data_IF_019668664112
#
_entry.id   IF_019668664112
#
_cell.length_a   1.000
_cell.length_b   1.000
_cell.length_c   1.000
_cell.angle_alpha   90.00
_cell.angle_beta   90.00
_cell.angle_gamma   90.00
#
_symmetry.space_group_name_H-M   'P 1'
#
loop_
_entity.id
_entity.type
_entity.pdbx_description
1 polymer ?
#
# COMPACT_ATOMS: atom_id res chain seq x y z
N UNK A 1 -1.56 22.24 -28.25
CA UNK A 1 -1.61 21.02 -27.62
C UNK A 1 -2.25 21.68 -26.22
N UNK A 2 -3.02 21.04 -25.03
CA UNK A 2 -3.12 21.15 -23.64
C UNK A 2 -2.27 20.26 -23.28
N UNK A 3 -1.40 20.79 -22.35
CA UNK A 3 -0.31 19.97 -21.46
C UNK A 3 -1.27 18.79 -20.83
N UNK A 4 -0.35 17.36 -20.86
CA UNK A 4 -0.89 16.18 -20.64
C UNK A 4 -1.19 16.50 -18.37
N UNK A 5 -2.06 16.23 -17.80
CA UNK A 5 -2.04 16.05 -16.75
C UNK A 5 -1.13 14.87 -16.18
N UNK A 6 -0.02 15.20 -15.42
CA UNK A 6 1.11 14.00 -14.91
C UNK A 6 0.55 13.41 -13.40
N UNK A 7 0.41 12.34 -13.73
CA UNK A 7 -0.06 11.38 -12.37
C UNK A 7 1.02 10.58 -11.78
N UNK A 8 1.38 10.53 -10.63
CA UNK A 8 2.35 9.94 -10.13
C UNK A 8 1.82 9.12 -9.64
N UNK A 9 2.54 7.73 -9.49
CA UNK A 9 1.79 6.05 -8.58
C UNK A 9 3.21 5.95 -7.92
N UNK A 10 2.92 5.81 -6.31
CA UNK A 10 4.37 5.54 -5.28
C UNK A 10 3.50 4.12 -5.06
N UNK A 11 4.79 3.47 -4.74
CA UNK A 11 4.71 2.12 -3.88
C UNK A 11 5.86 1.85 -2.98
N UNK A 12 6.26 0.60 -1.83
CA UNK A 12 7.22 0.26 -1.41
C UNK A 12 7.12 -1.23 -1.61
N UNK A 13 8.11 -1.40 -2.53
CA UNK A 13 8.11 -2.95 -2.68
C UNK A 13 9.41 -3.32 -1.92
N UNK A 14 9.48 -3.61 -0.28
CA UNK A 14 11.16 -4.49 0.24
C UNK A 14 10.89 -5.46 0.69
N UNK A 15 11.98 -6.40 0.93
CA UNK A 15 12.16 -7.49 0.85
C UNK A 15 11.59 -9.08 -0.23
N UNK A 16 12.25 -9.93 -0.26
CA UNK A 16 11.46 -10.91 -1.37
C UNK A 16 10.57 -11.18 -1.34
N UNK A 17 9.63 -11.31 -0.10
CA UNK A 17 7.81 -11.13 -0.19
C UNK A 17 7.24 -10.30 -0.70
N UNK A 18 7.37 -9.48 -1.08
CA UNK A 18 6.74 -8.30 -1.56
C UNK A 18 7.31 -8.29 -3.44
N UNK A 19 8.57 -8.39 -3.45
CA UNK A 19 9.14 -8.30 -4.86
C UNK A 19 8.14 -9.00 -6.14
N UNK A 20 7.61 -10.11 -5.80
CA UNK A 20 7.02 -10.93 -6.61
C UNK A 20 5.54 -10.17 -7.04
N UNK A 21 5.09 -9.14 -6.51
CA UNK A 21 3.58 -8.21 -6.74
C UNK A 21 4.01 -7.02 -7.19
N UNK A 22 5.50 -6.59 -7.02
CA UNK A 22 5.40 -5.42 -8.01
C UNK A 22 5.33 -5.77 -9.91
N UNK A 23 5.95 -6.30 -10.62
CA UNK A 23 5.78 -6.77 -12.17
C UNK A 23 4.41 -6.66 -12.24
N UNK A 24 3.28 -7.67 -11.25
CA UNK A 24 1.73 -7.46 -11.76
C UNK A 24 1.18 -6.03 -11.49
N UNK A 25 1.45 -5.88 -10.57
CA UNK A 25 1.02 -4.18 -10.42
C UNK A 25 1.27 -2.75 -10.97
N UNK A 26 2.07 -3.42 -11.96
CA UNK A 26 2.85 -2.77 -13.24
C UNK A 26 2.41 -2.89 -14.58
N UNK A 27 2.18 -4.00 -14.55
CA UNK A 27 1.41 -4.40 -15.82
C UNK A 27 -0.07 -4.04 -15.65
N UNK A 28 -0.64 -4.06 -14.21
CA UNK A 28 -2.38 -3.76 -14.37
C UNK A 28 -2.03 -1.96 -14.61
N UNK A 29 -1.10 -1.23 -13.78
CA UNK A 29 -0.97 0.51 -13.81
C UNK A 29 -1.23 0.52 -15.57
N UNK A 30 0.17 -0.26 -16.44
CA UNK A 30 0.09 0.14 -17.94
C UNK A 30 -1.31 -0.16 -18.54
N UNK A 31 -2.11 -1.04 -17.74
CA UNK A 31 -3.31 -1.40 -19.02
C UNK A 31 -4.18 -0.76 -18.20
N UNK A 32 -4.67 -0.42 -17.08
CA UNK A 32 -6.23 -0.58 -16.80
C UNK A 32 -6.11 1.51 -15.98
N UNK A 33 -4.59 2.48 -15.86
CA UNK A 33 -4.61 3.03 -15.22
C UNK A 33 -4.85 4.61 -15.55
N UNK A 34 -5.92 4.95 -15.84
CA UNK A 34 -6.22 5.91 -16.91
C UNK A 34 -5.72 5.78 -18.40
N UNK A 35 -5.90 4.51 -18.66
CA UNK A 35 -5.73 4.44 -19.78
C UNK A 35 -6.91 3.92 -20.96
N UNK A 36 -7.71 4.31 -20.50
CA UNK A 36 -8.97 3.70 -21.47
C UNK A 36 -8.60 4.49 -22.59
N UNK A 37 -9.50 3.75 -23.89
CA UNK A 37 -9.18 4.77 -24.89
C UNK A 37 -10.08 5.76 -24.91
N UNK A 38 -10.75 6.12 -24.37
CA UNK A 38 -11.60 7.71 -24.12
C UNK A 38 -10.38 8.55 -23.62
N UNK A 39 -10.07 8.73 -22.71
CA UNK A 39 -8.85 9.44 -21.93
C UNK A 39 -7.77 9.85 -21.52
N UNK A 40 -6.68 7.93 -22.46
CA UNK A 40 -5.61 7.92 -22.48
C UNK A 40 -4.35 8.99 -22.12
N UNK A 41 -5.20 9.82 -23.44
CA UNK A 41 -4.27 10.99 -23.97
C UNK A 41 -4.06 12.05 -23.08
N UNK A 42 -4.92 12.21 -22.46
CA UNK A 42 -4.84 13.39 -21.38
C UNK A 42 -4.21 13.29 -20.53
N UNK A 43 -3.28 11.86 -19.57
CA UNK A 43 -2.52 11.50 -19.01
C UNK A 43 -1.51 11.11 -19.23
N UNK A 44 -0.01 11.80 -18.52
CA UNK A 44 0.71 10.96 -18.58
C UNK A 44 1.25 10.34 -17.24
N UNK A 45 1.24 9.10 -16.84
CA UNK A 45 1.54 7.99 -15.71
C UNK A 45 2.78 7.52 -15.55
N UNK A 46 3.23 7.46 -14.35
CA UNK A 46 4.76 7.34 -13.63
C UNK A 46 4.53 6.39 -12.41
N UNK A 47 5.16 5.46 -12.86
CA UNK A 47 5.08 4.42 -11.39
C UNK A 47 6.55 4.12 -11.01
N UNK A 48 6.39 4.82 -9.27
CA UNK A 48 7.52 4.77 -8.46
C UNK A 48 7.55 3.80 -7.59
N UNK A 49 8.64 3.05 -6.95
CA UNK A 49 8.92 2.32 -6.58
C UNK A 49 10.22 2.33 -5.47
N UNK A 50 10.07 2.83 -4.50
CA UNK A 50 10.88 2.47 -3.19
C UNK A 50 11.22 1.33 -2.88
N UNK A 51 11.96 0.57 -3.04
CA UNK A 51 12.85 -0.85 -3.29
C UNK A 51 14.16 -0.99 -2.76
N UNK A 52 14.25 -2.36 -2.09
CA UNK A 52 15.73 -2.75 -1.78
C UNK A 52 15.99 -4.12 -3.23
N UNK A 53 15.44 -3.97 -4.23
CA UNK A 53 15.40 -5.09 -5.10
C UNK A 53 17.03 -4.65 -5.69
N UNK A 54 18.31 -5.78 -5.64
CA UNK A 54 19.20 -5.73 -5.85
C UNK A 54 19.79 -5.19 -7.18
N UNK A 55 20.87 -4.63 -8.15
CA UNK A 55 20.93 -4.17 -8.86
C UNK A 55 21.47 -5.13 -9.92
N UNK A 56 21.89 -6.54 -9.12
CA UNK A 56 22.66 -7.43 -9.88
C UNK A 56 21.63 -8.42 -9.38
N UNK A 57 21.51 -9.44 -11.11
CA UNK A 57 20.71 -10.41 -11.36
C UNK A 57 21.36 -11.80 -10.20
N UNK A 58 21.88 -11.98 -9.96
CA UNK A 58 22.40 -13.17 -8.85
C UNK A 58 22.15 -12.33 -7.63
N UNK A 59 22.57 -11.74 -7.07
CA UNK A 59 21.74 -10.94 -6.02
C UNK A 59 20.27 -11.08 -5.72
N UNK A 60 19.72 -11.07 -6.77
CA UNK A 60 18.09 -11.30 -6.49
C UNK A 60 17.83 -12.80 -6.54
N UNK A 61 18.89 -13.37 -7.38
CA UNK A 61 18.04 -14.63 -7.38
C UNK A 61 18.93 -15.65 -6.33
N UNK A 62 19.95 -14.95 -5.39
CA UNK A 62 20.36 -15.72 -3.82
C UNK A 62 18.90 -15.73 -3.16
N UNK A 63 18.55 -14.01 -3.04
CA UNK A 63 17.63 -13.47 -2.00
C UNK A 63 16.03 -14.49 -2.18
N UNK A 64 15.72 -14.57 -2.96
CA UNK A 64 14.94 -15.29 -3.66
C UNK A 64 14.79 -16.15 -3.64
N UNK A 65 15.68 -17.24 -3.74
CA UNK A 65 16.22 -18.38 -3.20
C UNK A 65 16.29 -18.75 -1.65
N UNK A 66 17.16 -17.83 -1.08
CA UNK A 66 17.04 -18.10 0.49
C UNK A 66 15.40 -17.33 0.88
N UNK A 67 14.54 -16.69 0.96
CA UNK A 67 13.43 -16.74 0.43
C UNK A 67 12.33 -18.25 0.75
N UNK A 68 12.91 -18.68 -0.49
CA UNK A 68 12.24 -20.07 -0.44
C UNK A 68 12.35 -21.26 0.57
N UNK A 69 13.51 -20.95 0.75
CA UNK A 69 14.25 -21.98 2.14
C UNK A 69 13.17 -21.43 2.60
N UNK A 70 12.92 -20.41 3.80
CA UNK A 70 12.58 -19.83 4.91
C UNK A 70 11.16 -20.12 4.85
N UNK A 71 10.51 -19.94 3.27
CA UNK A 71 8.81 -20.72 2.96
C UNK A 71 8.94 -22.06 3.53
N UNK A 72 10.44 -22.85 3.52
CA UNK A 72 10.03 -24.59 3.35
C UNK A 72 9.78 -24.87 2.06
N UNK A 73 10.53 -24.27 0.95
CA UNK A 73 9.73 -24.71 -0.55
C UNK A 73 11.12 -24.67 -0.90
N UNK A 74 12.41 -24.63 -0.30
CA UNK A 74 13.52 -25.37 -0.87
C UNK A 74 14.31 -25.31 0.45
N UNK A 75 15.46 -26.35 0.16
CA UNK A 75 16.58 -26.75 1.17
C UNK A 75 17.63 -26.32 1.12
N UNK A 76 18.62 -26.36 2.12
CA UNK A 76 19.83 -25.88 2.29
C UNK A 76 20.69 -27.26 2.73
N UNK A 77 21.68 -27.01 1.52
CA UNK A 77 22.74 -29.24 1.69
C UNK A 77 23.88 -28.26 1.86
N UNK A 78 25.06 -28.60 2.69
CA UNK A 78 26.01 -28.58 3.24
C UNK A 78 26.98 -28.88 2.48
N UNK A 79 27.79 -28.48 1.23
CA UNK A 79 28.72 -28.77 0.63
C UNK A 79 29.60 -29.14 1.55
N UNK A 80 30.33 -28.37 2.17
CA UNK A 80 31.73 -28.44 3.14
C UNK A 80 31.44 -27.95 4.53
N UNK A 81 31.80 -27.50 5.33
CA UNK A 81 31.47 -27.09 6.58
C UNK A 81 31.66 -25.21 6.47
N UNK A 82 31.57 -24.63 5.14
CA UNK A 82 31.82 -23.53 5.04
C UNK A 82 30.85 -23.00 4.22
N UNK A 83 30.41 -23.93 2.99
CA UNK A 83 29.60 -23.65 2.03
C UNK A 83 28.30 -23.98 2.01
N UNK A 84 27.01 -23.60 1.97
CA UNK A 84 25.49 -23.51 2.28
C UNK A 84 25.50 -23.51 1.12
N UNK A 85 24.60 -24.74 0.16
CA UNK A 85 23.54 -24.43 -1.01
C UNK A 85 22.44 -24.89 -1.29
N UNK A 86 21.42 -23.85 -1.57
CA UNK A 86 20.28 -23.93 -1.83
C UNK A 86 19.36 -24.72 -2.77
N UNK A 87 19.04 -26.07 -2.69
CA UNK A 87 18.28 -26.79 -3.15
C UNK A 87 17.24 -26.24 -3.55
N UNK A 88 16.91 -26.07 -4.86
CA UNK A 88 15.31 -25.96 -5.60
C UNK A 88 15.41 -26.59 -6.41
N UNK A 89 13.98 -27.51 -6.00
CA UNK A 89 13.58 -28.38 -7.19
C UNK A 89 13.17 -27.37 -8.65
N UNK A 90 13.47 -28.44 -9.62
CA UNK A 90 13.25 -28.17 -11.27
C UNK A 90 12.18 -27.17 -11.19
N UNK A 91 11.05 -27.62 -10.81
CA UNK A 91 9.72 -26.55 -11.32
C UNK A 91 10.22 -24.90 -10.73
N UNK A 92 10.65 -25.10 -9.09
CA UNK A 92 10.88 -24.07 -8.28
C UNK A 92 11.76 -23.07 -9.57
N UNK A 93 12.95 -24.07 -9.22
CA UNK A 93 13.94 -23.40 -10.05
C UNK A 93 14.11 -22.53 -11.49
N UNK A 94 13.11 -22.74 -12.37
CA UNK A 94 12.02 -22.02 -13.41
C UNK A 94 11.29 -20.82 -13.16
N UNK A 95 10.63 -21.04 -11.95
CA UNK A 95 9.96 -20.22 -11.42
C UNK A 95 10.75 -19.03 -10.49
N UNK A 96 11.84 -19.57 -10.34
CA UNK A 96 12.94 -18.36 -9.60
C UNK A 96 13.79 -17.38 -10.95
N UNK A 97 14.11 -18.29 -11.59
CA UNK A 97 14.59 -17.78 -13.19
C UNK A 97 13.52 -16.63 -13.50
N UNK A 98 12.28 -16.87 -13.87
CA UNK A 98 11.06 -15.98 -14.52
C UNK A 98 11.31 -14.86 -13.34
N UNK A 99 10.65 -14.88 -12.07
CA UNK A 99 10.97 -13.98 -11.29
C UNK A 99 11.92 -13.06 -11.43
N UNK A 100 13.33 -13.64 -11.30
CA UNK A 100 14.02 -12.91 -11.44
C UNK A 100 14.41 -11.89 -13.27
N UNK A 101 13.97 -12.62 -14.24
CA UNK A 101 13.67 -11.73 -15.13
C UNK A 101 12.59 -10.68 -15.32
N UNK A 102 11.52 -10.99 -14.46
CA UNK A 102 10.01 -10.10 -14.51
C UNK A 102 10.53 -9.06 -13.81
N UNK A 103 11.59 -8.90 -12.16
CA UNK A 103 11.98 -7.77 -11.51
C UNK A 103 12.83 -7.03 -12.64
N UNK A 104 13.98 -7.94 -13.71
CA UNK A 104 15.24 -6.60 -14.26
C UNK A 104 14.03 -6.18 -15.37
N UNK A 105 13.23 -6.94 -16.17
CA UNK A 105 12.29 -6.14 -16.53
C UNK A 105 11.55 -4.84 -16.14
N UNK A 106 11.01 -5.15 -14.87
CA UNK A 106 10.38 -4.06 -14.56
C UNK A 106 11.28 -2.94 -14.20
N UNK A 107 12.10 -2.83 -13.72
CA UNK A 107 13.20 -2.19 -13.43
C UNK A 107 13.59 -1.33 -13.89
N UNK A 108 13.38 -1.81 -15.41
CA UNK A 108 13.78 -0.68 -16.81
C UNK A 108 12.59 0.21 -17.15
N UNK A 109 11.17 -0.04 -16.32
CA UNK A 109 10.25 0.38 -16.77
C UNK A 109 9.43 1.85 -15.95
N UNK A 110 10.07 1.31 -14.84
CA UNK A 110 9.65 2.20 -12.89
C UNK A 110 10.58 2.87 -13.04
N UNK A 111 10.37 4.00 -12.64
CA UNK A 111 11.50 5.27 -11.32
C UNK A 111 11.99 4.11 -10.08
N UNK A 112 12.94 3.81 -10.00
CA UNK A 112 13.04 3.04 -8.44
C UNK A 112 13.93 4.33 -7.82
N UNK A 113 13.26 4.07 -6.73
CA UNK A 113 13.98 4.71 -5.34
C UNK A 113 14.65 3.67 -4.45
N UNK A 114 16.03 3.35 -4.55
CA UNK A 114 16.87 2.20 -3.90
C UNK A 114 16.74 2.56 -2.52
N UNK A 115 16.16 1.72 -1.76
CA UNK A 115 16.35 1.99 -0.37
C UNK A 115 16.92 0.77 0.74
N UNK A 116 17.00 0.68 1.73
CA UNK A 116 17.62 -0.13 2.79
C UNK A 116 15.95 -1.17 3.22
N UNK A 117 16.60 -2.60 3.41
CA UNK A 117 15.58 -3.61 3.81
C UNK A 117 15.07 -3.07 5.67
N UNK A 118 13.90 -2.67 5.38
CA UNK A 118 13.04 -2.95 6.61
C UNK A 118 12.29 -3.60 6.83
N UNK A 119 12.36 -3.93 8.41
CA UNK A 119 10.94 -4.99 8.36
C UNK A 119 9.74 -4.77 8.90
N UNK A 120 9.21 -5.48 9.00
CA UNK A 120 7.66 -5.38 9.12
C UNK A 120 7.44 -4.45 10.64
N UNK A 121 6.71 -4.08 11.42
CA UNK A 121 5.64 -3.33 10.32
C UNK A 121 6.42 -2.06 10.20
N UNK A 122 7.36 -1.72 9.79
CA UNK A 122 8.34 -0.56 9.76
C UNK A 122 7.97 0.10 8.68
N UNK A 123 7.80 -0.96 7.71
CA UNK A 123 7.80 -0.15 5.98
C UNK A 123 6.38 0.31 5.95
N UNK A 124 5.39 0.34 6.86
CA UNK A 124 4.00 0.87 6.45
C UNK A 124 4.25 2.22 7.34
N UNK A 125 4.84 2.47 8.05
CA UNK A 125 4.87 3.45 9.41
C UNK A 125 6.32 4.64 8.58
N UNK A 126 7.15 3.95 7.95
CA UNK A 126 8.29 4.85 7.33
C UNK A 126 7.84 5.11 5.80
N UNK A 127 7.01 4.95 4.94
CA UNK A 127 6.70 4.93 3.55
C UNK A 127 6.38 6.54 3.61
N UNK A 128 5.81 7.78 4.62
CA UNK A 128 6.08 9.20 4.20
C UNK A 128 7.17 9.86 4.51
N UNK A 129 8.14 8.65 5.06
CA UNK A 129 9.54 9.05 5.53
C UNK A 129 10.56 8.62 4.08
N UNK A 130 9.93 7.93 3.62
CA UNK A 130 11.09 7.56 2.33
C UNK A 130 10.32 8.71 0.93
N UNK A 131 8.96 8.52 0.57
CA UNK A 131 8.46 9.77 -0.15
C UNK A 131 9.09 10.90 -0.22
N UNK A 132 9.15 11.23 0.87
CA UNK A 132 9.09 12.83 1.11
C UNK A 132 10.63 13.36 0.47
N UNK A 133 11.46 12.22 1.06
CA UNK A 133 13.21 11.96 0.26
C UNK A 133 13.15 12.44 -0.69
N UNK A 134 12.30 12.72 -1.60
CA UNK A 134 11.47 12.76 -2.95
C UNK A 134 10.86 13.69 -3.44
N UNK A 135 10.79 14.88 -2.13
CA UNK A 135 9.18 15.48 -2.34
C UNK A 135 9.65 16.66 -3.41
N UNK A 136 10.72 17.17 -3.98
CA UNK A 136 11.06 17.82 -5.20
C UNK A 136 10.63 17.41 -6.59
N UNK A 137 10.67 15.98 -6.51
CA UNK A 137 10.94 15.21 -7.68
C UNK A 137 8.80 14.83 -7.53
N UNK A 138 8.55 14.40 -6.21
CA UNK A 138 7.38 14.06 -6.30
C UNK A 138 6.32 15.60 -7.04
N UNK A 139 6.72 16.86 -6.77
CA UNK A 139 6.20 18.13 -7.33
C UNK A 139 6.19 18.66 -8.94
N UNK A 140 6.48 17.40 -9.53
CA UNK A 140 6.27 17.77 -11.09
C UNK A 140 4.93 17.05 -11.28
N UNK A 141 4.57 16.58 -10.27
CA UNK A 141 3.04 15.71 -10.75
C UNK A 141 2.12 16.03 -10.52
N UNK A 142 0.91 16.27 -11.62
CA UNK A 142 -0.08 17.28 -10.63
C UNK A 142 -1.25 16.09 -9.25
N UNK A 143 -0.85 14.84 -9.61
CA UNK A 143 -1.74 14.27 -8.51
C UNK A 143 -0.69 12.76 -8.32
N UNK A 144 -0.26 12.58 -7.34
CA UNK A 144 -0.16 11.66 -6.54
C UNK A 144 -1.10 10.22 -5.98
N UNK A 145 -0.81 9.15 -6.19
CA UNK A 145 -1.59 7.87 -5.99
C UNK A 145 -0.70 7.22 -4.65
N UNK A 146 -0.78 7.03 -3.85
CA UNK A 146 -0.29 5.46 -2.94
C UNK A 146 -0.75 4.11 -3.30
N UNK A 147 -0.53 3.43 -3.78
CA UNK A 147 -0.99 2.07 -3.77
C UNK A 147 -0.21 0.74 -3.37
N UNK A 148 -0.14 0.36 -2.34
CA UNK A 148 -0.12 -1.28 -1.88
C UNK A 148 0.35 -1.48 -3.30
N UNK A 149 1.66 -2.38 -3.00
CA UNK A 149 2.64 -3.39 -3.82
C UNK A 149 1.90 -4.56 -4.14
N UNK A 150 1.00 -5.93 -2.97
CA UNK A 150 0.24 -6.59 -3.00
C UNK A 150 -0.98 -6.41 -3.41
N UNK A 151 -1.22 -5.48 -3.97
CA UNK A 151 -2.89 -5.20 -5.05
C UNK A 151 -2.75 -5.13 -6.78
N UNK A 152 -3.64 -5.57 -7.01
CA UNK A 152 -4.25 -6.32 -8.66
C UNK A 152 -5.06 -4.94 -9.36
N UNK A 153 -4.55 -4.07 -9.73
CA UNK A 153 -5.76 -3.54 -10.75
C UNK A 153 -6.17 -4.64 -12.01
N UNK A 154 -7.84 -4.57 -11.34
CA UNK A 154 -8.06 -5.73 -12.57
C UNK A 154 -9.34 -4.88 -13.51
N UNK A 155 -9.77 -3.35 -13.15
CA UNK A 155 -10.71 -3.39 -14.11
C UNK A 155 -10.46 -1.56 -14.77
N UNK A 156 -10.98 -1.21 -15.42
CA UNK A 156 -10.50 0.58 -16.09
C UNK A 156 -10.48 1.64 -14.69
N UNK A 157 -9.05 2.37 -14.28
CA UNK A 157 -9.29 3.32 -13.38
C UNK A 157 -9.53 4.37 -14.26
N UNK A 158 -10.40 5.28 -14.35
CA UNK A 158 -10.93 6.72 -14.92
C UNK A 158 -10.62 8.11 -14.39
N UNK A 159 -11.26 8.78 -14.52
CA UNK A 159 -11.31 10.08 -13.85
C UNK A 159 -11.52 9.94 -12.49
N UNK A 160 -12.80 9.00 -12.13
CA UNK A 160 -13.08 8.99 -10.51
C UNK A 160 -12.57 8.90 -9.87
N UNK A 161 -10.88 8.66 -9.79
CA UNK A 161 -10.26 9.18 -8.40
C UNK A 161 -9.09 10.71 -8.43
N UNK A 162 -10.07 11.23 -9.69
CA UNK A 162 -8.99 12.96 -9.20
C UNK A 162 -10.26 13.77 -9.09
N UNK A 163 -9.84 14.29 -8.37
CA UNK A 163 -10.66 15.95 -7.29
C UNK A 163 -10.01 16.86 -6.91
N UNK A 164 -10.47 17.77 -6.64
CA UNK A 164 -9.92 19.03 -5.91
C UNK A 164 -9.38 19.48 -4.74
N UNK A 165 -8.70 17.98 -4.01
CA UNK A 165 -7.75 17.94 -3.21
C UNK A 165 -7.28 15.84 -2.73
N UNK A 166 -7.62 15.77 -1.96
CA UNK A 166 -7.28 14.07 -1.15
C UNK A 166 -8.35 13.32 -1.90
N UNK A 167 -7.91 12.08 -2.35
CA UNK A 167 -8.62 10.94 -2.25
C UNK A 167 -8.61 9.84 -1.71
N UNK A 168 -9.47 9.34 -1.31
CA UNK A 168 -9.57 8.47 0.17
C UNK A 168 -10.41 7.37 -0.62
N UNK A 169 -9.98 5.72 -0.27
CA UNK A 169 -10.93 4.74 -0.46
C UNK A 169 -12.01 3.82 0.68
N UNK A 170 -12.89 3.73 0.79
CA UNK A 170 -13.74 3.42 2.03
C UNK A 170 -12.81 1.99 2.07
N UNK A 171 -12.95 1.90 3.73
CA UNK A 171 -12.39 0.10 3.95
C UNK A 171 -13.08 -0.69 3.71
N UNK A 172 -13.40 -1.74 2.89
CA UNK A 172 -14.46 -2.89 2.75
C UNK A 172 -14.97 -3.15 3.88
N UNK A 173 -14.36 -3.07 5.19
CA UNK A 173 -15.30 -4.12 6.62
C UNK A 173 -15.79 -2.90 7.02
N UNK A 174 -16.32 -1.56 6.71
CA UNK A 174 -16.68 -0.42 7.36
C UNK A 174 -17.40 0.05 6.80
N UNK A 175 -17.04 0.14 5.20
CA UNK A 175 -18.09 0.92 3.82
C UNK A 175 -19.66 0.38 4.20
N UNK A 176 -20.52 1.32 3.99
CA UNK A 176 -21.89 1.51 4.08
C UNK A 176 -22.48 1.08 5.35
N UNK A 177 -21.35 0.90 6.14
CA UNK A 177 -22.16 0.32 7.61
C UNK A 177 -21.79 1.90 9.10
N UNK A 178 -22.98 2.85 8.57
CA UNK A 178 -22.94 4.36 9.52
C UNK A 178 -22.49 3.67 10.80
N UNK A 179 -23.30 2.39 11.36
CA UNK A 179 -23.67 2.45 12.74
C UNK A 179 -22.05 1.24 13.37
N UNK A 180 -21.23 0.80 12.91
CA UNK A 180 -20.56 0.33 13.19
C UNK A 180 -19.45 1.16 13.58
N UNK A 181 -18.30 0.44 14.52
CA UNK A 181 -17.59 1.34 15.30
C UNK A 181 -15.81 0.69 14.65
N UNK A 182 -15.43 1.50 13.56
CA UNK A 182 -14.18 1.41 12.88
C UNK A 182 -13.42 1.47 14.24
N UNK A 183 -12.09 0.75 14.20
CA UNK A 183 -10.78 0.80 14.42
C UNK A 183 -10.01 1.90 14.90
N UNK A 184 -10.66 2.92 15.35
CA UNK A 184 -9.92 4.28 15.45
C UNK A 184 -8.84 3.71 16.96
N UNK A 185 -7.56 4.69 16.94
CA UNK A 185 -6.96 4.79 18.07
C UNK A 185 -7.27 4.81 19.43
N UNK A 186 -7.58 3.77 19.93
CA UNK A 186 -7.93 3.84 21.38
C UNK A 186 -7.25 4.98 22.35
N UNK A 187 -5.72 4.61 22.30
CA UNK A 187 -4.98 5.43 23.10
C UNK A 187 -5.11 6.74 22.67
N UNK A 188 -5.25 7.80 24.21
CA UNK A 188 -5.54 9.10 23.79
C UNK A 188 -4.03 9.67 24.17
N UNK A 189 -3.36 8.68 24.37
CA UNK A 189 -1.92 9.67 24.18
C UNK A 189 -1.07 9.49 22.58
N UNK A 190 -1.59 8.76 22.01
CA UNK A 190 -0.78 8.62 20.31
C UNK A 190 -1.29 9.99 19.63
N UNK A 191 -0.31 10.11 18.99
CA UNK A 191 -1.05 11.36 17.75
C UNK A 191 -2.09 10.84 17.28
N UNK A 192 -2.39 9.71 16.71
CA UNK A 192 -3.53 9.34 15.80
C UNK A 192 -4.79 9.24 16.37
N UNK A 193 -4.88 9.76 17.69
CA UNK A 193 -5.98 9.79 18.64
C UNK A 193 -6.85 10.69 18.52
N UNK A 194 -8.22 10.06 18.49
CA UNK A 194 -9.51 10.95 18.01
C UNK A 194 -10.46 10.73 19.31
N UNK A 195 -10.67 11.89 19.99
CA UNK A 195 -11.80 11.88 20.74
C UNK A 195 -12.91 11.50 20.33
N UNK A 196 -13.60 12.08 19.60
CA UNK A 196 -14.78 11.73 19.11
C UNK A 196 -15.12 11.68 17.16
N UNK A 197 -14.93 10.30 17.26
CA UNK A 197 -14.92 9.59 16.22
C UNK A 197 -16.01 9.37 15.82
N UNK A 198 -16.15 10.05 14.12
CA UNK A 198 -17.40 10.69 13.57
C UNK A 198 -17.74 12.07 13.88
N UNK A 199 -18.96 12.36 12.95
CA UNK A 199 -19.23 13.33 12.11
C UNK A 199 -20.98 13.63 12.18
N UNK A 200 -21.98 14.49 12.57
CA UNK A 200 -23.19 14.75 12.25
C UNK A 200 -23.29 14.99 11.02
N UNK A 201 -24.36 14.28 10.30
CA UNK A 201 -24.52 14.44 8.78
C UNK A 201 -26.04 14.88 8.92
N UNK A 202 -26.83 15.13 7.64
CA UNK A 202 -28.46 15.50 7.49
C UNK A 202 -28.44 14.54 6.63
N UNK A 203 -29.46 13.39 6.27
CA UNK A 203 -29.84 12.73 5.33
C UNK A 203 -31.40 12.44 5.89
N UNK A 204 -32.34 12.83 4.56
CA UNK A 204 -33.82 12.75 4.68
C UNK A 204 -34.16 13.55 5.24
N UNK A 205 -33.73 14.89 5.77
CA UNK A 205 -34.05 15.49 7.27
C UNK A 205 -33.67 15.07 8.47
N UNK A 206 -32.92 14.33 8.56
CA UNK A 206 -32.48 13.45 9.79
C UNK A 206 -31.53 13.75 10.12
N UNK A 207 -30.77 14.32 11.30
CA UNK A 207 -29.67 13.97 11.91
C UNK A 207 -29.27 12.58 12.59
N UNK A 208 -28.12 12.37 11.76
CA UNK A 208 -27.40 10.69 11.61
C UNK A 208 -25.64 11.00 12.16
N UNK A 209 -25.77 10.07 12.91
CA UNK A 209 -24.08 9.78 12.90
C UNK A 209 -23.40 9.11 12.26
N UNK A 210 -22.28 9.69 11.23
CA UNK A 210 -21.62 8.85 10.52
C UNK A 210 -20.39 8.50 11.16
N UNK A 211 -19.41 7.45 11.07
CA UNK A 211 -18.49 6.92 11.13
C UNK A 211 -17.84 6.67 9.90
N UNK A 212 -16.86 7.53 9.22
CA UNK A 212 -16.14 6.91 8.66
C UNK A 212 -14.70 6.47 8.53
N UNK A 213 -14.32 5.33 7.85
CA UNK A 213 -12.81 4.75 8.21
C UNK A 213 -12.36 4.32 6.64
N UNK A 214 -11.42 4.89 6.34
CA UNK A 214 -10.75 4.71 5.04
C UNK A 214 -9.54 3.46 4.77
N UNK A 215 -9.38 2.60 3.99
CA UNK A 215 -8.11 1.81 3.58
C UNK A 215 -6.82 1.92 3.87
N UNK A 216 -5.60 2.10 4.60
CA UNK A 216 -4.39 2.66 3.96
C UNK A 216 -3.70 2.39 2.82
N UNK A 217 -4.08 1.13 2.16
CA UNK A 217 -3.41 0.71 0.96
C UNK A 217 -3.81 1.71 -0.26
N UNK A 218 -5.08 2.16 -0.29
CA UNK A 218 -5.17 3.59 -1.71
C UNK A 218 -5.04 5.37 -0.90
N UNK A 219 -4.26 5.55 -1.03
CA UNK A 219 -4.02 7.28 -0.61
C UNK A 219 -3.46 7.56 -2.03
N UNK A 220 -3.88 9.31 -1.54
CA UNK A 220 -3.69 9.71 -2.63
C UNK A 220 -4.37 11.36 -3.09
N UNK A 221 -4.44 12.52 -4.26
CA UNK A 221 -5.12 13.01 -5.07
C UNK A 221 -4.15 13.85 -5.09
N UNK A 222 -4.60 15.23 -4.92
CA UNK A 222 -3.45 16.27 -5.57
C UNK A 222 -2.15 16.76 -4.89
N UNK A 223 -1.58 16.86 -5.66
CA UNK A 223 0.37 16.35 -5.49
C UNK A 223 0.50 17.17 -4.20
N UNK A 224 -0.06 18.76 -3.80
CA UNK A 224 0.17 19.47 -2.64
C UNK A 224 -0.84 19.10 -1.50
N UNK A 225 -1.44 18.33 -2.07
CA UNK A 225 -2.28 17.91 -0.12
C UNK A 225 -1.97 16.70 -0.28
N UNK A 226 -1.80 16.25 -1.43
CA UNK A 226 -1.07 14.89 -0.55
C UNK A 226 0.28 14.84 0.54
N UNK A 227 1.26 15.78 -0.15
CA UNK A 227 2.46 16.20 0.50
C UNK A 227 2.44 16.71 1.84
N UNK A 228 1.40 17.52 1.77
CA UNK A 228 0.59 17.97 3.29
C UNK A 228 0.59 16.60 3.97
N UNK A 229 -0.73 15.99 3.73
CA UNK A 229 -0.96 14.71 4.23
C UNK A 229 0.28 13.94 4.86
N UNK A 230 1.32 13.88 4.21
CA UNK A 230 2.56 12.75 4.21
C UNK A 230 3.33 13.56 5.29
N UNK A 231 3.49 14.67 5.23
CA UNK A 231 4.51 15.65 6.34
C UNK A 231 3.67 15.71 7.57
N UNK A 232 2.29 15.69 7.77
CA UNK A 232 1.68 15.68 9.11
C UNK A 232 1.94 14.33 10.03
N UNK A 233 1.60 13.20 8.89
CA UNK A 233 1.19 12.46 9.09
C UNK A 233 2.72 11.45 9.82
N UNK A 234 3.83 11.73 8.65
CA UNK A 234 5.36 11.34 9.12
C UNK A 234 5.52 12.09 10.79
N UNK A 235 5.38 13.66 10.77
CA UNK A 235 5.53 14.15 12.15
C UNK A 235 4.08 13.24 12.94
N UNK A 236 3.26 13.05 13.01
CA UNK A 236 2.93 12.65 13.75
C UNK A 236 3.11 10.72 14.41
N UNK A 237 3.68 9.99 13.46
CA UNK A 237 4.24 8.76 13.57
C UNK A 237 5.59 9.26 14.20
N UNK A 238 6.49 10.06 14.08
CA UNK A 238 7.50 10.52 14.71
C UNK A 238 7.42 11.27 16.29
N UNK A 239 6.65 11.39 16.55
CA UNK A 239 5.80 11.92 17.70
C UNK A 239 5.26 10.61 18.58
N UNK A 240 4.63 9.42 18.08
CA UNK A 240 4.32 8.85 18.74
C UNK A 240 5.85 7.69 19.43
N UNK A 241 6.31 7.49 17.97
CA UNK A 241 7.52 7.03 18.35
C UNK A 241 8.43 7.63 19.60
N UNK A 242 9.01 8.79 19.67
CA UNK A 242 9.36 9.36 20.47
C UNK A 242 8.87 8.70 21.85
N UNK A 243 7.60 8.79 22.07
CA UNK A 243 6.69 8.16 22.96
C UNK A 243 6.75 6.27 23.14
N UNK A 244 7.79 5.56 22.40
CA UNK A 244 8.17 4.67 22.45
C UNK A 244 6.67 3.43 22.25
N UNK A 245 5.33 4.80 21.42
CA UNK A 245 4.39 3.94 20.87
C UNK A 245 4.34 3.60 19.26
N UNK A 246 3.28 2.78 18.98
CA UNK A 246 2.81 2.67 17.76
C UNK A 246 1.17 2.09 17.42
N UNK A 247 0.70 3.34 16.52
CA UNK A 247 -0.56 2.88 16.47
C UNK A 247 -1.19 2.16 15.91
N UNK A 248 -2.46 1.57 16.51
CA UNK A 248 -3.03 0.25 16.48
C UNK A 248 -2.92 -0.33 15.13
N UNK A 249 -3.60 0.13 13.59
CA UNK A 249 -3.58 0.44 12.71
C UNK A 249 -2.12 0.72 11.68
N UNK A 250 -1.50 1.03 12.35
CA UNK A 250 -0.07 1.96 11.65
C UNK A 250 -0.39 3.04 10.97
N UNK A 251 -0.01 3.22 9.70
CA UNK A 251 -0.02 4.54 8.72
C UNK A 251 -1.55 4.35 8.68
N UNK A 252 -2.37 3.53 8.53
CA UNK A 252 -3.61 3.52 8.51
C UNK A 252 -4.35 4.29 9.51
N UNK A 253 -4.16 4.42 10.94
CA UNK A 253 -4.62 5.04 11.50
C UNK A 253 -4.30 6.38 11.99
N UNK A 254 -3.31 6.96 11.18
CA UNK A 254 -2.58 8.35 10.91
C UNK A 254 -3.53 9.34 10.04
N UNK A 255 -3.81 8.06 8.83
CA UNK A 255 -4.42 8.59 7.22
C UNK A 255 -5.66 8.91 8.33
N UNK A 256 -6.48 7.96 8.81
CA UNK A 256 -7.90 8.13 9.29
C UNK A 256 -8.03 9.35 10.11
N UNK A 257 -6.53 9.86 10.80
CA UNK A 257 -6.91 11.01 11.68
C UNK A 257 -6.57 12.12 10.78
N UNK A 258 -6.17 11.67 9.87
CA UNK A 258 -5.89 13.47 8.77
C UNK A 258 -6.55 13.39 8.65
N UNK A 259 -7.63 12.53 7.71
CA UNK A 259 -9.09 12.77 7.08
C UNK A 259 -9.71 13.17 7.74
N UNK A 260 -10.19 13.08 9.49
CA UNK A 260 -10.87 13.63 9.87
C UNK A 260 -10.87 14.93 10.12
N UNK A 261 -9.64 15.57 10.12
CA UNK A 261 -9.66 17.17 10.43
C UNK A 261 -9.78 17.63 9.05
N UNK A 262 -9.24 16.61 7.82
CA UNK A 262 -9.31 17.29 6.27
C UNK A 262 -10.03 16.11 5.52
N UNK A 263 -10.96 16.72 5.10
CA UNK A 263 -12.01 15.55 4.32
C UNK A 263 -12.08 15.29 3.00
N UNK A 264 -11.58 14.14 2.67
CA UNK A 264 -11.21 13.57 1.09
C UNK A 264 -12.16 14.60 0.31
N UNK A 265 -11.79 14.98 -1.05
CA UNK A 265 -13.19 15.53 -2.22
C UNK A 265 -13.28 14.07 -3.05
N UNK A 266 -12.63 13.26 -3.05
CA UNK A 266 -13.20 12.13 -3.39
C UNK A 266 -12.94 10.68 -2.67
N UNK A 267 -14.30 10.38 -2.06
CA UNK A 267 -14.56 9.24 -1.35
C UNK A 267 -14.86 7.97 -2.64
N UNK A 268 -14.06 6.87 -3.00
CA UNK A 268 -13.54 5.90 -2.98
C UNK A 268 -14.79 4.98 -2.99
N UNK A 269 -15.37 3.88 -3.02
CA UNK A 269 -16.26 2.89 -3.11
C UNK A 269 -15.17 1.09 -2.50
N UNK A 270 -15.71 0.64 -1.94
CA UNK A 270 -15.20 -0.63 -2.17
C UNK A 270 -14.27 -1.60 -3.16
N UNK A 271 -14.67 -0.86 -4.45
CA UNK A 271 -14.43 -1.62 -5.55
C UNK A 271 -12.62 -1.04 -6.03
N UNK A 272 -12.42 -0.06 -5.16
CA UNK A 272 -10.81 0.25 -5.32
C UNK A 272 -9.69 -0.31 -4.66
N UNK A 273 -10.44 -1.36 -3.40
CA UNK A 273 -9.67 -2.09 -2.26
C UNK A 273 -10.68 -2.91 -1.92
N UNK A 274 -10.92 -3.88 -3.37
CA UNK A 274 -11.48 -5.70 -3.23
C UNK A 274 -11.01 -6.42 -2.36
N UNK A 275 -11.73 -7.15 -1.39
CA UNK A 275 -11.08 -8.02 -0.97
C UNK A 275 -10.84 -9.49 -2.06
N UNK A 276 -9.87 -10.39 -1.52
CA UNK A 276 -9.39 -11.07 -2.63
C UNK A 276 -11.03 -12.03 -2.55
N UNK A 277 -10.97 -13.18 -3.69
CA UNK A 277 -11.76 -14.52 -3.58
C UNK A 277 -12.21 -15.06 -2.65
N UNK A 278 -11.22 -14.99 -1.69
CA UNK A 278 -11.17 -15.77 -0.63
C UNK A 278 -12.36 -15.61 0.92
N UNK A 279 -12.73 -13.79 0.62
CA UNK A 279 -13.38 -13.35 1.58
C UNK A 279 -14.57 -12.64 0.99
N UNK A 280 -14.36 -12.59 -0.58
CA UNK A 280 -15.26 -11.50 -1.04
C UNK A 280 -16.45 -12.16 -0.93
N UNK A 281 -17.50 -13.09 -0.72
CA UNK A 281 -18.62 -13.44 -0.50
C UNK A 281 -19.45 -13.04 0.52
N UNK A 282 -18.23 -12.91 1.59
CA UNK A 282 -18.24 -12.57 3.19
C UNK A 282 -18.57 -10.88 2.73
N UNK A 283 -17.98 -10.18 2.37
CA UNK A 283 -17.88 -8.66 2.10
C UNK A 283 -19.44 -8.09 1.10
N UNK A 284 -19.54 -9.17 0.08
CA UNK A 284 -21.03 -9.28 -0.43
C UNK A 284 -21.93 -8.89 0.20
N UNK A 285 -22.31 -9.65 0.91
CA UNK A 285 -23.19 -10.05 2.10
C UNK A 285 -23.26 -8.83 3.06
N UNK A 286 -21.51 -8.25 3.54
CA UNK A 286 -22.09 -7.06 4.27
C UNK A 286 -22.35 -6.16 3.66
N UNK A 287 -21.76 -5.72 2.68
CA UNK A 287 -22.55 -4.39 1.64
C UNK A 287 -23.88 -4.47 1.03
N UNK A 288 -24.21 -5.42 1.07
CA UNK A 288 -25.64 -5.65 0.71
C UNK A 288 -25.91 -5.47 -0.60
N UNK A 289 -25.02 -5.38 -1.66
CA UNK A 289 -24.64 -5.22 -3.02
C UNK A 289 -23.13 -5.58 -3.44
N UNK A 290 -23.25 -6.48 -4.66
CA UNK A 290 -22.01 -6.51 -5.47
C UNK A 290 -21.40 -5.57 -5.41
N UNK A 291 -20.06 -5.39 -5.68
CA UNK A 291 -18.98 -3.90 -6.33
C UNK A 291 -18.21 -5.10 -7.79
N UNK A 292 -18.18 -4.28 -8.65
CA UNK A 292 -16.74 -5.02 -9.50
C UNK A 292 -15.74 -5.07 -9.06
N UNK A 293 -15.03 -5.32 -8.85
CA UNK A 293 -13.16 -5.23 -8.36
C UNK A 293 -12.44 -3.81 -9.32
N UNK A 294 -12.18 -3.10 -8.90
CA UNK A 294 -11.18 -2.11 -9.85
C UNK A 294 -9.69 -2.28 -9.58
N UNK A 295 -9.58 -2.63 -8.03
CA UNK A 295 -8.19 -2.98 -7.32
C UNK A 295 -8.69 -4.09 -6.16
N UNK A 296 -8.32 -5.20 -6.65
CA UNK A 296 -8.09 -5.82 -5.77
C UNK A 296 -6.89 -6.23 -4.44
N UNK A 297 -7.29 -6.65 -3.27
CA UNK A 297 -6.00 -6.80 -2.09
C UNK A 297 -5.81 -8.34 -2.54
N UNK A 298 -4.58 -8.95 -2.58
CA UNK A 298 -4.36 -10.44 -2.86
C UNK A 298 -4.01 -10.99 -1.33
N UNK A 299 -4.15 -11.76 -1.16
CA UNK A 299 -4.20 -12.70 -0.22
C UNK A 299 -2.26 -13.16 -0.15
N UNK A 300 -1.81 -12.98 0.94
CA UNK A 300 -0.38 -13.39 1.00
C UNK A 300 -0.09 -14.82 1.46
N UNK A 301 0.78 -15.77 0.87
CA UNK A 301 1.01 -16.60 1.06
C UNK A 301 1.51 -16.95 2.52
N UNK A 302 2.43 -15.84 2.62
CA UNK A 302 3.45 -15.99 3.99
C UNK A 302 2.52 -15.38 4.96
N UNK A 303 2.34 -15.63 6.12
CA UNK A 303 2.17 -15.01 7.56
C UNK A 303 2.93 -14.28 7.91
N UNK A 304 1.95 -13.00 7.47
CA UNK A 304 2.19 -11.80 8.50
C UNK A 304 0.81 -12.16 9.79
N UNK A 305 1.72 -13.21 10.68
CA UNK A 305 0.92 -13.42 11.57
C UNK A 305 1.06 -12.31 12.88
N UNK A 306 0.12 -12.25 13.26
CA UNK A 306 -0.41 -11.09 14.16
C UNK A 306 0.58 -11.08 15.90
N UNK A 307 1.35 -12.35 15.79
CA UNK A 307 2.86 -12.11 16.21
C UNK A 307 4.29 -10.85 15.89
N UNK A 308 3.91 -10.31 15.07
CA UNK A 308 4.35 -9.14 14.56
C UNK A 308 3.90 -7.78 15.40
N UNK A 309 2.62 -8.21 16.38
CA UNK A 309 2.03 -6.75 17.28
C UNK A 309 2.65 -7.21 18.20
N UNK A 310 3.14 -7.97 19.09
CA UNK A 310 4.25 -8.43 20.26
C UNK A 310 5.13 -8.04 20.25
N UNK A 311 5.93 -8.20 18.97
CA UNK A 311 7.27 -8.05 18.17
C UNK A 311 8.02 -6.45 18.37
N UNK A 312 6.30 -5.57 17.94
CA UNK A 312 7.09 -4.02 17.94
C UNK A 312 7.11 -3.33 18.98
N UNK A 313 6.75 -3.87 19.86
CA UNK A 313 6.83 -3.22 21.42
C UNK A 313 8.43 -3.36 21.84
N UNK A 314 8.93 -4.76 21.60
CA UNK A 314 10.43 -5.26 21.27
C UNK A 314 11.25 -4.68 20.79
N UNK A 315 11.19 -4.43 19.45
CA UNK A 315 12.05 -4.33 18.77
C UNK A 315 11.82 -2.33 18.46
N UNK A 316 10.85 -1.56 19.33
CA UNK A 316 11.12 -0.13 19.41
C UNK A 316 11.90 -0.14 21.24
N UNK A 317 12.36 -0.98 21.78
CA UNK A 317 12.91 -1.42 23.30
C UNK A 317 14.62 -1.71 22.38
N UNK A 318 14.95 -1.84 20.94
CA UNK A 318 16.18 -2.66 21.16
C UNK A 318 16.88 -1.31 19.97
N UNK A 319 16.24 -0.11 19.66
CA UNK A 319 16.13 1.14 18.87
C UNK A 319 16.79 2.38 19.51
#
# INVERSE_FOLDING_TARGET
MSDKLKIGVVCICLNPNYWSFAPEMLWGLDTFFLKHPSIKDKYETEFMVWSDIPEKPEEIQQRLAEFLVNCGEAKTSLINQETVEILVEPNKKEELVKGVQNLLEMKKRVKVFPTESIEWPMPTLMRYHLFLQQEEYLRNFDYIFYIDVDMRITDWIGEDILGDGLTAAEHPMYALRRNYHPPYEPNPESSAYIRRPGRLIEEDGKKKFEQLYYAGGFQGGKTENFIEAMKEMRKNIDDDFSRNYVAIWNDETHWNKYLFGNSPAVVLNPSYIYPDSLVADYYVKLWGRNYSPKIMTLTKKFSTTAEGGKNVQQMMATM
#
